data_IF_783779554810
#
_entry.id   IF_783779554810
#
_cell.length_a   1.000
_cell.length_b   1.000
_cell.length_c   1.000
_cell.angle_alpha   90.00
_cell.angle_beta   90.00
_cell.angle_gamma   90.00
#
_symmetry.space_group_name_H-M   'P 1'
#
loop_
_entity.id
_entity.type
_entity.pdbx_description
1 polymer ?
#
# COMPACT_ATOMS: atom_id res chain seq x y z
N UNK A 1 -1.40 6.84 19.29
CA UNK A 1 -1.18 8.09 18.64
C UNK A 1 -0.32 8.45 17.31
N UNK A 2 -0.40 9.34 16.83
CA UNK A 2 -0.25 9.81 15.46
C UNK A 2 0.71 11.26 15.64
N UNK A 3 2.11 10.81 15.23
CA UNK A 3 3.08 11.91 15.23
C UNK A 3 3.79 12.05 13.61
N UNK A 4 4.32 13.24 13.40
CA UNK A 4 4.69 13.71 11.77
C UNK A 4 6.34 13.54 12.40
N UNK A 5 6.93 13.39 11.34
CA UNK A 5 8.93 13.30 11.50
C UNK A 5 9.01 14.18 10.24
N UNK A 6 9.70 15.33 10.36
CA UNK A 6 10.30 15.92 9.19
C UNK A 6 12.13 15.95 9.33
N UNK A 7 12.77 15.21 8.52
CA UNK A 7 14.02 14.67 7.78
C UNK A 7 14.75 15.89 7.34
N UNK A 8 13.62 16.75 6.44
CA UNK A 8 14.63 17.37 5.77
C UNK A 8 14.93 18.98 6.62
N UNK A 9 16.04 19.30 5.88
CA UNK A 9 16.88 20.92 6.49
C UNK A 9 16.26 22.17 6.11
N UNK A 10 14.39 22.02 5.69
CA UNK A 10 13.68 23.42 5.61
C UNK A 10 12.20 22.54 6.73
N UNK A 11 11.26 23.69 6.88
CA UNK A 11 10.35 23.25 7.49
C UNK A 11 9.38 23.96 6.61
N UNK A 12 8.04 23.22 6.60
CA UNK A 12 6.57 23.14 5.83
C UNK A 12 5.92 23.88 6.81
N UNK A 13 4.68 24.56 6.20
CA UNK A 13 3.88 25.27 7.10
C UNK A 13 2.31 24.75 6.26
N UNK A 14 1.22 24.80 6.79
CA UNK A 14 0.18 24.80 6.81
C UNK A 14 -0.56 23.24 6.06
N UNK A 15 0.58 22.22 6.60
CA UNK A 15 0.70 20.87 6.32
C UNK A 15 -0.67 20.30 6.74
N UNK A 16 -1.00 19.30 6.43
CA UNK A 16 -2.87 18.62 6.53
C UNK A 16 -2.04 17.04 6.94
N UNK A 17 -2.24 16.54 7.98
CA UNK A 17 -2.07 15.34 8.75
C UNK A 17 -3.12 14.64 8.79
N UNK A 18 -4.09 13.44 8.35
CA UNK A 18 -4.99 12.80 8.43
C UNK A 18 -4.71 11.17 8.47
N UNK A 19 -5.67 10.83 9.62
CA UNK A 19 -6.01 9.33 9.90
C UNK A 19 -7.50 9.27 9.67
N UNK A 20 -7.50 7.92 8.48
CA UNK A 20 -8.90 7.48 8.41
C UNK A 20 -8.83 5.46 9.13
N UNK A 21 -9.63 5.49 9.90
CA UNK A 21 -9.78 3.83 9.95
C UNK A 21 -10.54 3.52 9.28
N UNK A 22 -10.38 2.32 8.85
CA UNK A 22 -11.26 0.99 7.49
C UNK A 22 -11.74 -0.08 8.57
N UNK A 23 -13.00 -1.06 8.71
CA UNK A 23 -13.26 -2.16 8.90
C UNK A 23 -12.98 -2.81 8.20
N UNK A 24 -13.06 -4.47 8.25
CA UNK A 24 -12.41 -5.19 7.22
C UNK A 24 -13.76 -5.27 6.59
N UNK A 25 -14.80 -4.88 6.25
CA UNK A 25 -15.41 -4.56 4.94
C UNK A 25 -15.01 -3.20 4.29
N UNK A 26 -14.22 -2.63 4.71
CA UNK A 26 -13.63 -1.01 4.06
C UNK A 26 -14.55 -0.24 4.20
N UNK A 27 -15.28 -0.09 5.11
CA UNK A 27 -16.68 0.57 5.70
C UNK A 27 -15.48 1.72 6.59
N UNK A 28 -15.16 3.19 6.08
CA UNK A 28 -14.80 3.98 7.17
C UNK A 28 -15.28 4.09 8.63
N UNK A 29 -14.92 3.88 9.73
CA UNK A 29 -15.40 3.91 10.92
C UNK A 29 -14.52 5.38 11.74
N UNK A 30 -13.84 5.46 11.36
CA UNK A 30 -12.85 6.93 12.13
C UNK A 30 -12.44 7.98 10.72
N UNK A 31 -12.14 8.97 11.02
CA UNK A 31 -11.28 10.12 10.26
C UNK A 31 -11.46 11.53 10.75
N UNK A 32 -10.00 11.99 11.11
CA UNK A 32 -9.65 13.09 11.89
C UNK A 32 -8.42 13.80 10.74
N UNK A 33 -8.39 14.60 10.92
CA UNK A 33 -6.76 15.68 10.45
C UNK A 33 -7.14 16.80 11.31
N UNK A 34 -5.70 16.80 11.35
CA UNK A 34 -5.02 18.62 11.57
C UNK A 34 -4.14 18.85 11.02
N UNK A 35 -4.40 20.50 11.18
CA UNK A 35 -3.21 20.65 10.13
C UNK A 35 -2.09 21.55 11.58
N UNK A 36 -0.82 21.31 10.77
CA UNK A 36 1.02 21.50 11.64
C UNK A 36 1.66 22.45 10.31
N UNK A 37 2.42 22.69 11.07
CA UNK A 37 3.31 23.49 10.78
C UNK A 37 4.44 22.85 11.49
N UNK A 38 6.18 22.60 10.66
CA UNK A 38 6.82 21.49 11.24
C UNK A 38 8.18 22.13 10.75
N UNK A 39 9.01 22.59 11.55
CA UNK A 39 10.09 23.14 11.25
C UNK A 39 11.49 22.14 10.96
N UNK A 40 12.23 22.19 10.65
CA UNK A 40 13.76 21.31 10.02
C UNK A 40 13.64 20.78 10.77
N UNK A 41 14.50 19.53 10.34
CA UNK A 41 14.53 18.28 11.67
C UNK A 41 13.86 18.07 12.84
N UNK A 42 12.70 17.98 12.48
CA UNK A 42 11.98 17.92 13.62
C UNK A 42 10.84 17.25 13.88
N UNK A 43 10.75 16.86 15.02
CA UNK A 43 9.31 15.63 15.23
C UNK A 43 7.98 16.34 16.13
N UNK A 44 6.96 16.42 15.60
CA UNK A 44 5.93 16.43 16.48
C UNK A 44 5.22 14.93 16.79
N UNK A 45 5.51 15.15 18.18
CA UNK A 45 5.01 13.76 18.85
C UNK A 45 3.30 14.36 18.94
N UNK A 46 2.73 13.35 19.14
CA UNK A 46 1.29 12.78 20.04
C UNK A 46 0.50 14.11 19.48
N UNK A 47 0.61 14.34 18.16
CA UNK A 47 -0.36 14.92 17.71
C UNK A 47 -2.31 15.11 17.45
N UNK A 48 -2.31 13.46 17.68
CA UNK A 48 -3.88 13.16 18.37
C UNK A 48 -3.80 11.45 18.10
N UNK A 49 -4.60 11.49 18.85
CA UNK A 49 -5.17 9.65 19.21
C UNK A 49 -6.23 9.76 17.95
N UNK A 50 -6.45 8.19 17.84
CA UNK A 50 -7.16 7.44 16.87
C UNK A 50 -8.05 6.81 17.88
N UNK A 51 -9.18 6.92 17.97
CA UNK A 51 -10.12 6.30 18.82
C UNK A 51 -10.91 5.59 17.93
N UNK A 52 -10.56 4.29 18.39
CA UNK A 52 -11.26 3.19 17.95
C UNK A 52 -12.58 2.64 18.54
N UNK A 53 -13.40 2.34 17.26
CA UNK A 53 -15.09 2.36 18.24
C UNK A 53 -14.95 0.78 18.89
N UNK A 54 -15.79 0.53 19.60
CA UNK A 54 -15.58 -1.08 20.58
C UNK A 54 -16.19 -2.04 19.99
N UNK A 55 -16.80 -1.69 18.62
CA UNK A 55 -17.32 -2.71 18.04
C UNK A 55 -16.72 -2.68 16.44
N UNK A 56 -15.85 -2.32 16.29
CA UNK A 56 -14.98 -2.28 15.08
C UNK A 56 -14.20 -3.56 15.11
N UNK A 57 -14.05 -4.18 13.70
CA UNK A 57 -14.00 -5.75 13.16
C UNK A 57 -12.83 -5.85 13.85
N UNK A 58 -12.20 -7.37 14.22
CA UNK A 58 -10.98 -7.88 14.67
C UNK A 58 -9.27 -7.07 14.11
N UNK A 59 -9.65 -7.03 12.75
CA UNK A 59 -8.90 -6.89 11.83
C UNK A 59 -8.96 -5.23 11.59
N UNK A 60 -8.37 -4.71 11.40
CA UNK A 60 -8.96 -3.29 10.28
C UNK A 60 -7.62 -2.38 9.95
N UNK A 61 -8.05 -1.51 9.10
CA UNK A 61 -6.99 -0.66 8.68
C UNK A 61 -7.03 0.56 8.91
N UNK A 62 -5.68 0.69 9.04
CA UNK A 62 -5.41 2.30 9.12
C UNK A 62 -4.50 3.21 8.20
N UNK A 63 -5.37 4.26 7.42
CA UNK A 63 -4.49 4.85 6.31
C UNK A 63 -3.97 6.44 7.24
N UNK A 64 -2.34 6.82 7.10
CA UNK A 64 -2.04 7.97 7.41
C UNK A 64 -1.81 8.79 6.55
N UNK A 65 -1.98 9.70 6.57
CA UNK A 65 -2.43 10.88 5.16
C UNK A 65 -1.39 12.17 5.50
N UNK A 66 -0.60 12.70 4.93
CA UNK A 66 0.42 14.04 4.96
C UNK A 66 0.01 15.24 3.56
N UNK A 67 -0.55 15.85 3.49
CA UNK A 67 -0.66 16.68 2.20
C UNK A 67 0.08 18.05 2.42
N UNK A 68 -0.05 18.81 1.32
CA UNK A 68 0.25 20.11 1.56
C UNK A 68 -0.57 20.61 1.55
N UNK A 69 -0.16 22.35 1.78
CA UNK A 69 -1.38 23.53 1.98
C UNK A 69 -1.32 24.01 0.65
N UNK A 70 -1.79 23.13 -0.68
CA UNK A 70 -1.94 23.18 -1.56
C UNK A 70 -3.22 21.45 -1.79
N UNK A 71 -3.23 20.81 -0.57
CA UNK A 71 -3.89 19.58 -0.77
C UNK A 71 -3.24 18.07 -1.35
N UNK A 72 -2.58 18.28 -1.82
CA UNK A 72 -1.83 17.35 -2.87
C UNK A 72 -0.76 16.12 -1.94
N UNK A 73 -1.63 15.10 -1.33
CA UNK A 73 -1.17 14.29 -0.47
C UNK A 73 1.10 14.01 -1.31
N UNK A 74 1.03 14.50 -0.15
CA UNK A 74 3.06 14.45 -0.40
C UNK A 74 3.47 12.71 0.07
N UNK A 75 3.00 12.23 1.48
CA UNK A 75 3.16 10.87 1.76
C UNK A 75 2.16 10.26 2.48
N UNK A 76 1.80 9.11 2.40
CA UNK A 76 0.98 8.36 2.66
C UNK A 76 1.21 6.75 3.28
N UNK A 77 0.84 6.34 4.39
CA UNK A 77 0.87 5.02 4.73
C UNK A 77 -0.06 4.32 5.13
N UNK A 78 -0.46 2.83 5.18
CA UNK A 78 -1.37 2.05 4.99
C UNK A 78 -0.85 1.33 6.23
N UNK A 79 -1.56 0.76 7.49
CA UNK A 79 -1.31 -0.35 8.51
C UNK A 79 -2.15 -0.97 8.61
N UNK A 80 -2.32 -2.57 9.03
CA UNK A 80 -3.27 -3.13 9.50
C UNK A 80 -2.86 -3.96 10.86
N UNK A 81 -4.12 -3.70 11.50
CA UNK A 81 -3.82 -4.10 13.37
C UNK A 81 -5.16 -5.31 13.74
N UNK A 82 -4.65 -6.13 14.42
CA UNK A 82 -5.52 -6.90 14.93
C UNK A 82 -5.98 -6.47 16.27
N UNK A 83 -7.08 -6.20 17.05
CA UNK A 83 -7.23 -6.08 18.57
C UNK A 83 -7.23 -7.32 19.16
N UNK A 84 -6.85 -8.83 18.67
CA UNK A 84 -6.20 -9.89 19.14
C UNK A 84 -5.28 -9.11 20.32
N UNK A 85 -5.45 -9.61 21.47
CA UNK A 85 -4.23 -9.10 22.88
C UNK A 85 -3.30 -10.09 22.55
N UNK A 86 -2.11 -9.28 22.33
CA UNK A 86 -0.53 -9.68 22.25
C UNK A 86 -0.19 -10.22 23.28
N UNK A 87 -0.68 -11.76 23.63
CA UNK A 87 -0.12 -12.28 24.93
C UNK A 87 1.26 -12.97 24.78
N UNK A 88 2.10 -11.78 25.16
CA UNK A 88 3.67 -11.85 24.81
C UNK A 88 4.56 -13.22 25.09
N UNK A 89 3.74 -14.34 25.30
CA UNK A 89 4.58 -15.53 25.79
C UNK A 89 4.71 -16.66 24.80
N UNK A 90 4.28 -16.22 23.30
CA UNK A 90 4.55 -17.30 22.76
C UNK A 90 4.80 -17.09 21.13
N UNK A 91 5.63 -16.25 20.73
CA UNK A 91 6.21 -16.17 19.62
C UNK A 91 7.69 -17.23 19.49
N UNK A 92 7.76 -17.97 20.61
CA UNK A 92 9.04 -18.93 20.29
C UNK A 92 8.42 -20.46 20.12
N UNK A 93 7.32 -20.64 20.38
CA UNK A 93 6.82 -22.08 20.54
C UNK A 93 6.16 -23.05 20.27
N UNK A 94 4.88 -22.27 18.81
CA UNK A 94 4.16 -23.19 18.21
C UNK A 94 3.28 -21.77 17.32
N UNK A 95 2.29 -22.65 16.33
CA UNK A 95 1.68 -22.00 15.43
C UNK A 95 0.61 -21.16 16.59
N UNK A 96 0.68 -20.05 17.25
CA UNK A 96 -0.20 -19.31 17.23
C UNK A 96 -0.64 -18.67 16.63
N UNK A 97 -2.47 -18.87 16.90
CA UNK A 97 -2.89 -17.64 16.21
C UNK A 97 -2.31 -16.26 16.28
N UNK A 98 -2.51 -15.73 15.40
CA UNK A 98 -1.45 -14.20 15.04
C UNK A 98 -2.84 -13.06 14.96
N UNK A 99 -3.51 -13.82 15.43
CA UNK A 99 -5.06 -12.35 15.32
C UNK A 99 -5.69 -11.73 14.10
N UNK A 100 -5.17 -12.77 12.96
CA UNK A 100 -5.10 -11.99 11.61
C UNK A 100 -5.89 -13.24 10.99
N UNK A 101 -6.49 -14.07 11.27
CA UNK A 101 -6.96 -15.22 10.67
C UNK A 101 -8.47 -14.61 9.77
N UNK A 102 -8.98 -13.62 10.38
CA UNK A 102 -10.22 -12.76 9.64
C UNK A 102 -9.83 -11.86 8.55
N UNK A 103 -8.38 -11.52 8.02
CA UNK A 103 -8.08 -11.36 7.05
C UNK A 103 -8.06 -12.27 5.55
N UNK A 104 -9.01 -13.27 5.77
CA UNK A 104 -9.44 -14.52 4.95
C UNK A 104 -10.80 -14.44 4.42
N UNK A 105 -11.17 -13.60 5.49
CA UNK A 105 -12.59 -13.16 5.39
C UNK A 105 -13.10 -12.22 4.85
N UNK A 106 -12.01 -11.30 4.22
CA UNK A 106 -12.19 -9.76 3.49
C UNK A 106 -12.94 -9.95 2.14
N UNK A 107 -13.75 -8.97 1.67
CA UNK A 107 -14.51 -9.12 0.49
C UNK A 107 -13.57 -8.86 -0.85
N UNK A 108 -13.80 -9.82 -1.27
CA UNK A 108 -12.88 -9.54 -3.10
C UNK A 108 -13.19 -8.10 -3.73
N UNK A 109 -11.71 -7.22 -3.79
CA UNK A 109 -11.23 -6.01 -4.57
C UNK A 109 -11.35 -6.81 -6.54
N UNK A 110 -11.74 -5.76 -6.81
CA UNK A 110 -11.52 -5.80 -8.45
C UNK A 110 -10.66 -4.48 -8.54
N UNK A 111 -9.27 -5.00 -9.57
CA UNK A 111 -8.11 -3.64 -9.83
C UNK A 111 -8.88 -3.84 -11.72
N UNK A 112 -8.73 -2.38 -12.32
CA UNK A 112 -8.43 -2.06 -13.32
C UNK A 112 -7.10 -1.94 -13.75
N UNK A 113 -6.12 -2.95 -14.37
CA UNK A 113 -4.94 -2.75 -15.00
C UNK A 113 -4.88 -2.87 -16.35
N UNK A 114 -4.23 -1.02 -16.41
CA UNK A 114 -3.58 -0.46 -17.71
C UNK A 114 -2.08 -0.91 -17.84
N UNK A 115 -1.57 -1.36 -18.77
CA UNK A 115 0.24 -1.07 -19.01
C UNK A 115 0.81 -0.54 -19.97
N UNK A 116 2.07 0.01 -20.20
CA UNK A 116 2.95 0.19 -21.22
C UNK A 116 4.45 0.00 -21.06
N UNK A 117 4.67 -0.67 -22.21
CA UNK A 117 6.29 -0.98 -22.48
C UNK A 117 6.90 -0.32 -22.69
N UNK A 118 8.40 0.29 -22.82
CA UNK A 118 8.96 0.95 -23.52
C UNK A 118 10.44 0.37 -23.26
N UNK A 119 11.11 1.03 -24.16
CA UNK A 119 12.56 0.22 -23.89
C UNK A 119 13.29 2.08 -24.00
N UNK A 120 14.55 2.20 -23.63
CA UNK A 120 15.35 3.13 -23.50
C UNK A 120 16.63 3.24 -23.13
N UNK A 121 17.46 3.19 -23.24
CA UNK A 121 19.08 3.26 -23.20
C UNK A 121 19.48 2.61 -22.08
N UNK A 122 19.27 1.35 -23.09
CA UNK A 122 19.09 -0.25 -22.52
C UNK A 122 18.70 -0.37 -21.32
N UNK A 123 17.12 0.42 -21.51
CA UNK A 123 16.52 -0.34 -20.33
C UNK A 123 15.17 -0.76 -20.62
N UNK A 124 14.09 -1.77 -20.02
CA UNK A 124 13.09 -2.09 -20.15
C UNK A 124 12.30 -1.35 -19.16
N UNK A 125 11.44 -0.44 -19.89
CA UNK A 125 10.25 -0.60 -18.36
C UNK A 125 8.69 -0.75 -18.89
N UNK A 126 8.15 -1.25 -17.91
CA UNK A 126 6.75 -1.71 -17.69
C UNK A 126 5.98 -0.20 -16.98
N UNK A 127 5.44 0.40 -17.28
CA UNK A 127 4.42 1.27 -16.83
C UNK A 127 3.05 0.94 -16.77
N UNK A 128 2.90 0.88 -15.31
CA UNK A 128 1.56 0.05 -14.47
C UNK A 128 0.23 1.07 -14.14
N UNK A 129 -0.70 1.15 -14.49
CA UNK A 129 -1.48 1.59 -13.62
C UNK A 129 -2.69 0.81 -13.47
N UNK A 130 -2.68 1.00 -11.59
CA UNK A 130 -3.60 -0.03 -11.07
C UNK A 130 -4.97 1.36 -10.39
N UNK A 131 -6.08 0.71 -10.90
CA UNK A 131 -7.22 1.71 -10.25
C UNK A 131 -8.15 0.56 -9.79
N UNK A 132 -8.33 0.68 -8.36
CA UNK A 132 -9.45 -0.51 -7.50
C UNK A 132 -10.55 0.45 -7.81
N UNK A 133 -11.54 -0.30 -8.99
CA UNK A 133 -12.65 -0.12 -8.74
C UNK A 133 -14.13 -0.83 -8.43
N UNK A 134 -13.79 -1.36 -7.73
CA UNK A 134 -14.52 -1.71 -6.42
C UNK A 134 -14.57 -0.65 -5.19
N UNK A 135 -15.82 -1.35 -3.71
CA UNK A 135 -15.99 -0.60 -3.62
C UNK A 135 -15.54 -1.36 -1.98
N UNK A 136 -14.40 -2.43 -1.97
CA UNK A 136 -13.52 -2.70 -0.86
C UNK A 136 -12.19 -2.36 -1.33
N UNK A 137 -11.47 -2.71 -0.51
CA UNK A 137 -10.37 -2.23 -0.04
C UNK A 137 -9.18 -3.38 -1.12
N UNK A 138 -8.65 -3.13 -1.71
CA UNK A 138 -7.52 -3.78 -2.48
C UNK A 138 -6.38 -3.77 -1.66
N UNK A 139 -6.35 -5.15 -0.91
CA UNK A 139 -4.93 -5.44 0.51
C UNK A 139 -4.26 -5.91 -0.09
N UNK A 140 -2.63 -5.57 0.10
CA UNK A 140 -1.48 -6.10 -0.33
C UNK A 140 -1.26 -6.09 -1.49
N UNK A 141 -1.66 -5.58 -2.63
CA UNK A 141 -1.67 -6.02 -4.16
C UNK A 141 -0.31 -6.21 -4.34
N UNK A 142 -0.09 -6.96 -5.11
CA UNK A 142 1.15 -7.26 -5.58
C UNK A 142 1.39 -7.25 -7.14
N UNK A 143 2.46 -6.99 -7.61
CA UNK A 143 2.86 -7.21 -9.06
C UNK A 143 4.02 -7.90 -9.17
N UNK A 144 4.36 -9.03 -10.29
CA UNK A 144 5.26 -9.35 -10.48
C UNK A 144 5.61 -9.54 -12.11
N UNK A 145 6.79 -9.49 -12.35
CA UNK A 145 7.29 -9.73 -14.14
C UNK A 145 8.16 -10.91 -14.39
N UNK A 146 7.46 -11.73 -14.85
CA UNK A 146 7.71 -13.08 -15.35
C UNK A 146 8.21 -13.46 -16.98
N UNK A 147 9.10 -14.06 -16.50
CA UNK A 147 9.62 -15.01 -17.77
C UNK A 147 8.67 -16.00 -18.27
N UNK A 148 9.10 -16.53 -19.72
CA UNK A 148 7.99 -17.95 -19.87
C UNK A 148 7.92 -18.85 -19.47
N UNK A 149 9.06 -19.02 -18.40
CA UNK A 149 8.39 -20.37 -17.51
C UNK A 149 8.10 -19.62 -16.22
N UNK A 150 7.29 -18.55 -15.83
CA UNK A 150 6.59 -18.02 -15.32
C UNK A 150 7.48 -17.48 -13.84
N UNK A 151 8.65 -17.45 -14.06
CA UNK A 151 9.98 -17.21 -13.09
C UNK A 151 10.14 -16.21 -13.24
N UNK A 152 10.79 -15.26 -12.01
CA UNK A 152 10.89 -13.73 -11.56
C UNK A 152 12.05 -13.42 -12.64
N UNK A 153 11.97 -12.24 -13.51
CA UNK A 153 13.08 -11.62 -14.30
C UNK A 153 13.73 -10.77 -13.18
N UNK A 154 15.26 -10.96 -12.99
CA UNK A 154 16.09 -10.37 -12.19
C UNK A 154 17.10 -9.90 -12.61
N UNK A 155 17.19 -8.69 -12.47
CA UNK A 155 17.22 -7.63 -11.25
C UNK A 155 16.10 -7.42 -12.02
N UNK A 156 14.90 -6.82 -11.22
CA UNK A 156 13.81 -5.64 -11.35
C UNK A 156 13.48 -5.12 -10.51
N UNK A 157 13.55 -3.69 -10.72
CA UNK A 157 13.15 -2.76 -9.79
C UNK A 157 11.58 -2.18 -9.96
N UNK A 158 11.07 -2.33 -8.65
CA UNK A 158 9.60 -1.60 -8.45
C UNK A 158 9.71 -0.46 -7.72
N UNK A 159 8.72 0.44 -7.77
CA UNK A 159 8.94 2.16 -7.61
C UNK A 159 7.92 1.59 -6.40
N UNK A 160 7.11 0.73 -6.17
CA UNK A 160 6.44 0.64 -4.98
C UNK A 160 5.49 -1.03 -5.71
N UNK A 161 5.55 -1.74 -4.08
CA UNK A 161 4.79 -2.87 -4.31
C UNK A 161 4.45 -3.19 -3.05
N UNK A 162 3.55 -4.20 -2.85
CA UNK A 162 2.69 -4.55 -1.60
C UNK A 162 2.12 -3.71 -1.17
N UNK A 163 1.32 -2.98 -1.67
CA UNK A 163 0.46 -1.65 -1.49
C UNK A 163 -0.79 -1.95 -1.34
N UNK A 164 -1.89 -0.89 -0.70
CA UNK A 164 -3.16 -1.49 -0.92
C UNK A 164 -3.96 -0.01 -1.38
N UNK A 165 -5.32 -0.17 -1.92
CA UNK A 165 -5.50 0.61 -2.53
C UNK A 165 -7.23 1.23 -1.78
N UNK A 166 -7.31 2.10 -1.64
CA UNK A 166 -9.03 2.35 -1.42
C UNK A 166 -9.92 1.84 -2.72
N UNK A 167 -11.08 2.51 -2.47
CA UNK A 167 -12.08 2.07 -3.43
C UNK A 167 -11.71 3.52 -3.94
N UNK A 168 -11.87 3.39 -5.29
CA UNK A 168 -11.54 4.55 -6.41
C UNK A 168 -10.17 5.03 -6.33
N UNK A 169 -9.18 4.49 -5.73
CA UNK A 169 -7.70 5.38 -5.91
C UNK A 169 -7.17 4.74 -7.10
N UNK A 170 -6.22 5.14 -7.68
CA UNK A 170 -5.03 4.53 -8.52
C UNK A 170 -3.88 4.96 -8.48
N UNK A 171 -2.95 3.60 -8.67
CA UNK A 171 -1.58 4.08 -8.03
C UNK A 171 -1.06 3.56 -9.95
N UNK A 172 0.28 4.23 -9.92
CA UNK A 172 1.38 4.30 -10.93
C UNK A 172 2.11 3.63 -10.28
N UNK A 173 2.38 2.49 -10.74
CA UNK A 173 4.11 2.06 -10.59
C UNK A 173 4.89 1.79 -12.13
N UNK A 174 6.35 1.88 -11.36
CA UNK A 174 7.03 1.93 -12.47
C UNK A 174 8.02 0.72 -12.47
N UNK A 175 7.96 -0.57 -13.69
CA UNK A 175 8.89 -1.96 -13.20
C UNK A 175 10.05 -1.52 -13.97
N UNK A 176 11.39 -1.47 -13.63
CA UNK A 176 12.84 -1.55 -14.60
C UNK A 176 13.46 -2.23 -14.46
N UNK A 177 13.77 -3.18 -15.75
CA UNK A 177 15.03 -3.97 -15.46
C UNK A 177 16.33 -3.96 -16.67
N UNK A 178 16.90 -4.58 -16.87
CA UNK A 178 18.50 -4.05 -18.50
C UNK A 178 17.42 -4.71 -19.43
N UNK A 179 17.63 -4.34 -20.12
CA UNK A 179 17.29 -5.15 -21.72
C UNK A 179 17.58 -6.28 -21.93
N UNK A 180 18.87 -6.41 -21.66
CA UNK A 180 19.43 -8.12 -22.24
C UNK A 180 18.70 -8.80 -21.19
N UNK A 181 17.83 -9.20 -20.70
CA UNK A 181 16.94 -9.62 -19.62
C UNK A 181 15.28 -10.11 -20.49
N UNK A 182 15.40 -9.33 -21.34
CA UNK A 182 13.95 -9.26 -22.00
C UNK A 182 14.04 -9.69 -23.19
N UNK A 183 15.51 -9.15 -23.90
CA UNK A 183 16.09 -9.36 -25.22
C UNK A 183 15.34 -10.68 -26.10
N UNK A 184 15.26 -12.13 -25.43
CA UNK A 184 14.76 -13.35 -25.46
C UNK A 184 13.52 -13.68 -24.88
N UNK A 185 12.32 -13.93 -25.26
CA UNK A 185 11.35 -14.63 -24.68
C UNK A 185 9.67 -14.24 -24.88
N UNK A 186 9.46 -14.59 -23.91
CA UNK A 186 7.68 -14.06 -23.81
C UNK A 186 7.33 -13.95 -22.36
N UNK A 187 7.14 -12.82 -22.07
CA UNK A 187 7.02 -12.29 -20.97
C UNK A 187 5.94 -11.92 -20.27
N UNK A 188 5.18 -11.53 -19.05
CA UNK A 188 4.50 -11.39 -18.53
C UNK A 188 4.32 -10.38 -17.04
N UNK A 189 3.27 -9.56 -17.00
CA UNK A 189 3.01 -9.54 -15.69
C UNK A 189 2.00 -9.88 -15.22
N UNK A 190 2.30 -9.95 -13.93
CA UNK A 190 1.16 -10.75 -13.07
C UNK A 190 0.80 -9.55 -11.99
N UNK A 191 -0.74 -9.80 -11.68
CA UNK A 191 -1.24 -8.48 -10.96
C UNK A 191 -2.10 -8.90 -10.07
N UNK A 192 -2.05 -8.60 -8.53
CA UNK A 192 -2.80 -9.76 -7.68
C UNK A 192 -3.02 -9.27 -6.25
N UNK A 193 -3.52 -9.59 -5.27
CA UNK A 193 -3.31 -9.33 -4.03
C UNK A 193 -4.38 -9.93 -3.10
N UNK A 194 -4.38 -10.08 -1.87
CA UNK A 194 -4.38 -11.38 -0.81
C UNK A 194 -6.20 -11.15 -0.93
N UNK A 195 -7.02 -10.19 -1.21
CA UNK A 195 -8.79 -10.10 -1.64
C UNK A 195 -9.01 -9.88 -3.22
N UNK A 196 -7.67 -9.70 -3.89
CA UNK A 196 -7.42 -9.64 -5.61
C UNK A 196 -7.38 -10.93 -6.14
N UNK A 197 -8.22 -11.21 -7.23
CA UNK A 197 -7.88 -12.18 -7.62
C UNK A 197 -6.28 -12.42 -9.05
N UNK A 198 -5.96 -12.86 -8.84
CA UNK A 198 -4.49 -12.84 -9.86
C UNK A 198 -4.59 -12.78 -11.19
N UNK A 199 -4.09 -11.57 -11.73
CA UNK A 199 -4.79 -11.71 -13.42
C UNK A 199 -2.98 -11.93 -14.22
N UNK A 200 -3.15 -12.18 -14.88
CA UNK A 200 -1.50 -12.41 -15.85
C UNK A 200 -1.73 -11.85 -17.46
N UNK A 201 -0.79 -10.69 -17.82
CA UNK A 201 -1.29 -10.18 -18.78
C UNK A 201 0.25 -10.22 -19.99
N UNK A 202 -0.32 -10.60 -20.92
CA UNK A 202 1.35 -10.96 -21.68
C UNK A 202 1.54 -9.45 -22.23
N UNK A 203 3.06 -9.28 -22.21
CA UNK A 203 3.73 -8.23 -22.84
C UNK A 203 4.25 -8.31 -23.67
#
# INVERSE_FOLDING_TARGET
>A
MVSVCNDYYRSFKNYKVKADVYDLNSKKVFSYSQRIDIGEDEVLNDLFKIDFPSDITPVHFIRLGLSDEKGKEVVSTFYWRSNAAYEGKEILTGPTSSGFESLNDMPTARLQTKYKTKEVDGRYYIEVSLKNTSSRIAFFTQLQFLDKAGKPVRPSFYTDNFFSLLPGETKQVLIDTSVDKVTEGEFSLTVGGWNVQQKKYKL
#
